data_IF_063763872771
#
_entry.id   IF_063763872771
#
_cell.length_a   1.000
_cell.length_b   1.000
_cell.length_c   1.000
_cell.angle_alpha   90.00
_cell.angle_beta   90.00
_cell.angle_gamma   90.00
#
_symmetry.space_group_name_H-M   'P 1'
#
loop_
_entity.id
_entity.type
_entity.pdbx_description
1 polymer ?
#
# COMPACT_ATOMS: atom_id res chain seq x y z
N UNK A 1 11.02 -9.21 5.75
CA UNK A 1 9.56 -9.86 5.40
C UNK A 1 8.41 -8.70 5.28
N UNK A 2 7.70 -8.90 4.54
CA UNK A 2 6.50 -8.27 4.67
C UNK A 2 5.04 -8.72 4.79
N UNK A 3 4.62 -7.51 5.46
CA UNK A 3 3.80 -7.85 6.19
C UNK A 3 2.30 -7.34 5.58
N UNK A 4 1.29 -7.63 5.71
CA UNK A 4 -0.26 -7.49 5.85
C UNK A 4 -0.93 -7.55 6.52
N UNK A 5 -2.40 -7.42 6.76
CA UNK A 5 -3.68 -7.19 7.81
C UNK A 5 -4.31 -7.21 6.63
N UNK A 6 -5.66 -7.58 7.09
CA UNK A 6 -6.73 -7.24 6.01
C UNK A 6 -7.09 -5.72 6.30
N UNK A 7 -7.96 -4.88 5.11
CA UNK A 7 -7.95 -4.13 5.14
C UNK A 7 -8.48 -3.26 6.28
N UNK A 8 -9.63 -4.01 6.85
CA UNK A 8 -10.58 -3.33 7.75
C UNK A 8 -10.10 -3.75 9.32
N UNK A 9 -8.65 -4.30 9.08
CA UNK A 9 -8.24 -4.55 10.73
C UNK A 9 -7.71 -3.77 11.40
N UNK A 10 -7.26 -3.19 10.46
CA UNK A 10 -6.17 -1.33 11.88
C UNK A 10 -6.81 -0.75 11.86
N UNK A 11 -8.24 -0.47 11.29
CA UNK A 11 -9.22 0.77 11.47
C UNK A 11 -10.77 0.37 12.59
N UNK A 12 -11.09 -0.95 12.19
CA UNK A 12 -12.01 -1.72 13.17
C UNK A 12 -11.71 -1.72 14.53
N UNK A 13 -12.72 -0.99 15.71
CA UNK A 13 -13.09 -1.08 16.79
C UNK A 13 -11.98 -2.17 18.03
N UNK A 14 -12.41 -3.16 17.43
CA UNK A 14 -11.97 -4.38 18.27
C UNK A 14 -10.69 -5.08 17.79
N UNK A 15 -10.37 -4.52 16.65
CA UNK A 15 -9.46 -5.38 15.60
C UNK A 15 -8.26 -5.04 16.05
N UNK A 16 -8.09 -2.84 15.81
CA UNK A 16 -6.91 -2.10 15.55
C UNK A 16 -5.90 -2.64 16.88
N UNK A 17 -6.07 -2.96 17.94
CA UNK A 17 -5.43 -3.11 18.86
C UNK A 17 -4.90 -4.64 19.03
N UNK A 18 -5.40 -5.53 18.03
CA UNK A 18 -4.93 -6.57 17.62
C UNK A 18 -3.78 -6.75 16.88
N UNK A 19 -4.16 -5.58 15.57
CA UNK A 19 -3.34 -5.13 14.72
C UNK A 19 -2.04 -4.77 15.12
N UNK A 20 -2.07 -3.87 16.07
CA UNK A 20 -1.02 -2.96 16.20
C UNK A 20 -0.15 -4.26 17.73
N UNK A 21 -0.15 -5.03 18.19
CA UNK A 21 0.01 -6.15 19.41
C UNK A 21 0.37 -6.94 18.26
N UNK A 22 -0.06 -7.75 16.86
CA UNK A 22 0.62 -8.30 16.08
C UNK A 22 1.52 -7.78 15.15
N UNK A 23 1.66 -6.61 14.82
CA UNK A 23 2.86 -5.50 14.29
C UNK A 23 3.83 -5.87 15.09
N UNK A 24 3.87 -5.43 16.01
CA UNK A 24 4.60 -5.74 17.70
C UNK A 24 5.58 -6.84 17.41
N UNK A 25 4.73 -7.90 17.40
CA UNK A 25 5.05 -9.09 17.67
C UNK A 25 6.24 -9.88 16.74
N UNK A 26 5.11 -9.73 15.33
CA UNK A 26 5.61 -9.81 14.18
C UNK A 26 7.56 -9.07 13.75
N UNK A 27 7.64 -8.02 14.15
CA UNK A 27 7.87 -6.84 14.01
C UNK A 27 9.45 -7.78 14.92
N UNK A 28 9.52 -7.90 16.35
CA UNK A 28 10.17 -8.38 17.06
C UNK A 28 10.99 -9.70 16.46
N UNK A 29 10.35 -10.65 15.63
CA UNK A 29 10.92 -11.83 15.42
C UNK A 29 11.73 -11.61 14.36
N UNK A 30 11.47 -10.61 13.22
CA UNK A 30 12.10 -10.16 12.28
C UNK A 30 13.19 -9.66 12.07
N UNK A 31 13.34 -8.25 13.28
CA UNK A 31 14.58 -7.85 13.59
C UNK A 31 15.34 -8.80 14.63
N UNK A 32 15.07 -10.04 15.56
CA UNK A 32 15.52 -10.75 15.98
C UNK A 32 16.40 -11.85 15.00
N UNK A 33 16.09 -11.65 13.93
CA UNK A 33 16.66 -12.56 12.59
C UNK A 33 17.87 -11.30 11.84
N UNK A 34 17.70 -10.24 12.37
CA UNK A 34 18.86 -9.07 11.32
C UNK A 34 18.29 -8.75 10.38
N UNK A 35 16.81 -8.64 10.13
CA UNK A 35 15.86 -8.00 8.99
C UNK A 35 15.27 -6.53 9.41
N UNK A 36 14.69 -6.06 8.46
CA UNK A 36 13.93 -5.52 8.84
C UNK A 36 12.46 -5.35 8.53
N UNK A 37 11.78 -5.21 9.89
CA UNK A 37 10.06 -5.19 9.32
C UNK A 37 9.78 -4.21 8.33
N UNK A 38 8.73 -4.68 7.18
CA UNK A 38 7.98 -4.02 6.33
C UNK A 38 6.18 -4.15 6.36
N UNK A 39 5.70 -3.27 6.47
CA UNK A 39 4.45 -3.09 6.41
C UNK A 39 3.81 -2.61 4.78
N UNK A 40 2.65 -3.56 4.85
CA UNK A 40 2.27 -3.34 3.72
C UNK A 40 0.88 -2.27 3.86
N UNK A 41 0.40 -1.37 3.78
CA UNK A 41 -0.37 -0.66 4.11
C UNK A 41 -1.37 -0.72 2.66
N UNK A 42 -2.49 -1.74 3.09
CA UNK A 42 -3.42 -1.80 2.28
C UNK A 42 -4.37 -0.63 1.77
N UNK A 43 -5.37 -0.67 0.72
CA UNK A 43 -6.34 -0.04 0.41
C UNK A 43 -7.63 -0.21 0.85
N UNK A 44 -8.65 1.12 1.00
CA UNK A 44 -9.57 1.11 1.42
C UNK A 44 -10.96 0.50 0.73
N UNK A 45 -11.55 0.06 0.48
CA UNK A 45 -12.94 -0.61 0.11
C UNK A 45 -13.03 0.07 -0.80
N UNK A 46 -13.54 -0.08 -1.86
CA UNK A 46 -14.76 0.60 -3.06
C UNK A 46 -15.21 1.75 -2.55
N UNK A 47 -15.97 0.74 -1.83
CA UNK A 47 -17.88 1.61 -1.11
C UNK A 47 -17.20 2.59 -0.33
N UNK A 48 -16.06 2.29 0.26
CA UNK A 48 -15.62 3.20 1.88
C UNK A 48 -14.46 3.94 1.25
N UNK A 49 -14.35 4.72 0.72
CA UNK A 49 -13.30 5.99 0.18
C UNK A 49 -13.29 6.51 1.75
N UNK A 50 -13.45 6.38 2.89
CA UNK A 50 -13.73 7.52 3.96
C UNK A 50 -12.29 5.93 5.09
N UNK A 51 -12.30 4.87 4.81
CA UNK A 51 -11.28 4.06 5.22
C UNK A 51 -9.34 4.69 4.58
N UNK A 52 -9.49 5.13 3.81
CA UNK A 52 -7.84 5.87 3.02
C UNK A 52 -7.15 6.01 4.15
N UNK A 53 -8.09 7.30 4.56
CA UNK A 53 -6.76 8.19 6.04
C UNK A 53 -6.65 7.36 7.30
N UNK A 54 -7.46 6.03 7.44
CA UNK A 54 -7.67 5.74 9.07
C UNK A 54 -6.78 5.09 8.61
N UNK A 55 -6.13 3.62 7.46
CA UNK A 55 -5.57 3.31 7.52
C UNK A 55 -4.37 4.02 6.99
N UNK A 56 -4.03 4.88 6.59
CA UNK A 56 -2.65 5.73 6.67
C UNK A 56 -1.98 6.18 7.74
N UNK A 57 -2.89 6.55 8.42
CA UNK A 57 -2.61 6.90 9.46
C UNK A 57 -2.70 5.51 10.94
N UNK A 58 -3.01 4.56 10.58
CA UNK A 58 -2.96 3.30 11.47
C UNK A 58 -1.36 2.41 11.14
N UNK A 59 -1.66 2.48 10.24
CA UNK A 59 0.02 1.95 9.33
C UNK A 59 1.24 2.49 9.81
N UNK A 60 1.17 4.01 9.36
CA UNK A 60 1.90 4.72 9.73
C UNK A 60 2.63 4.31 11.49
N UNK A 61 1.42 4.74 12.39
CA UNK A 61 1.91 4.25 13.43
C UNK A 61 2.43 2.95 13.86
N UNK A 62 2.46 2.23 13.07
CA UNK A 62 2.89 0.95 13.21
C UNK A 62 3.89 0.85 12.56
N UNK A 63 4.15 1.40 11.57
CA UNK A 63 5.64 1.36 11.01
C UNK A 63 6.22 2.30 12.14
N UNK A 64 6.03 3.40 12.74
CA UNK A 64 7.16 4.15 13.59
C UNK A 64 7.29 3.62 14.71
N UNK A 65 6.50 2.90 15.72
CA UNK A 65 6.47 2.01 16.65
C UNK A 65 7.56 1.27 16.37
N UNK A 66 7.37 0.45 15.26
CA UNK A 66 8.34 -0.92 15.15
C UNK A 66 9.68 -0.23 14.21
N UNK A 67 10.08 0.57 13.92
CA UNK A 67 11.31 0.70 12.59
C UNK A 67 10.66 0.12 11.58
N UNK A 68 9.45 0.17 11.20
CA UNK A 68 8.97 -0.75 10.15
C UNK A 68 9.51 0.39 8.43
N UNK A 69 9.74 -0.08 7.78
CA UNK A 69 9.12 0.60 6.37
C UNK A 69 7.85 0.35 6.46
N UNK A 70 7.29 1.26 5.45
CA UNK A 70 5.67 1.43 5.46
C UNK A 70 5.59 1.38 3.67
N UNK A 71 4.70 0.59 2.77
CA UNK A 71 4.49 0.41 1.76
C UNK A 71 3.48 1.35 1.81
N UNK A 72 2.89 2.66 0.75
CA UNK A 72 2.41 3.36 1.01
C UNK A 72 0.52 2.87 -0.14
N UNK A 73 0.67 1.39 -0.30
CA UNK A 73 -0.14 1.25 -1.86
C UNK A 73 -1.89 1.51 -0.90
N UNK A 74 -2.29 1.90 -0.22
CA UNK A 74 -3.19 2.40 -0.12
C UNK A 74 -3.35 3.72 -0.54
N UNK A 75 -2.35 4.44 -0.25
CA UNK A 75 -2.38 6.18 -0.54
C UNK A 75 -2.42 6.30 -2.07
N UNK A 76 -1.69 4.88 -2.56
CA UNK A 76 -1.87 4.93 -4.24
C UNK A 76 -2.86 4.78 -4.82
N UNK A 77 -3.67 4.08 -4.54
CA UNK A 77 -4.98 3.79 -4.66
C UNK A 77 -5.90 4.69 -5.02
N UNK A 78 -6.01 5.50 -3.32
CA UNK A 78 -6.89 7.06 -3.14
C UNK A 78 -6.64 7.96 -4.50
N UNK A 79 -5.06 7.75 -4.55
CA UNK A 79 -4.59 8.60 -5.32
C UNK A 79 -4.95 8.63 -6.72
N UNK A 80 -5.29 7.26 -7.33
CA UNK A 80 -5.19 6.98 -8.76
C UNK A 80 -6.28 6.70 -9.21
N UNK A 81 -7.70 6.65 -8.24
CA UNK A 81 -8.68 6.91 -7.91
C UNK A 81 -9.16 8.09 -8.38
N UNK A 82 -8.64 9.01 -7.48
CA UNK A 82 -8.83 10.48 -7.65
C UNK A 82 -8.69 10.94 -8.97
N UNK A 83 -7.54 10.92 -9.45
CA UNK A 83 -6.89 11.02 -10.49
C UNK A 83 -7.50 10.93 -12.30
N UNK A 84 -7.88 9.23 -11.93
CA UNK A 84 -8.54 8.41 -13.39
C UNK A 84 -10.11 7.61 -13.03
N UNK A 85 -11.08 8.11 -12.43
CA UNK A 85 -12.39 7.27 -11.51
C UNK A 85 -12.17 6.51 -12.66
N UNK A 86 -12.59 6.46 -13.97
CA UNK A 86 -12.74 5.87 -14.82
C UNK A 86 -12.50 4.08 -15.17
N UNK A 87 -11.42 4.25 -14.42
CA UNK A 87 -10.17 2.97 -14.60
C UNK A 87 -10.90 2.46 -13.12
N UNK A 88 -10.85 0.33 -13.30
CA UNK A 88 -11.28 -0.29 -12.53
C UNK A 88 -10.06 -0.39 -11.64
N UNK A 89 -10.55 -0.74 -10.15
CA UNK A 89 -8.96 -0.75 -9.37
C UNK A 89 -9.11 -2.08 -8.76
N UNK A 90 -10.75 -2.33 -8.71
CA UNK A 90 -11.43 -3.33 -8.06
C UNK A 90 -11.70 -4.97 -8.71
N UNK A 91 -12.04 -5.80 -8.33
CA UNK A 91 -12.77 -6.80 -8.48
C UNK A 91 -13.98 -6.57 -8.08
N UNK A 92 -15.14 -7.35 -8.61
CA UNK A 92 -16.47 -7.23 -8.44
C UNK A 92 -17.06 -7.48 -7.56
N UNK A 93 -16.42 -8.19 -6.46
CA UNK A 93 -16.30 -7.70 -4.83
C UNK A 93 -16.15 -6.44 -3.85
N UNK A 94 -15.47 -5.47 -4.59
CA UNK A 94 -15.54 -4.09 -4.34
C UNK A 94 -14.17 -4.00 -3.04
N UNK A 95 -13.51 -5.21 -2.75
CA UNK A 95 -12.50 -5.66 -1.87
C UNK A 95 -11.10 -6.32 -2.64
N UNK A 96 -10.99 -7.17 -3.45
CA UNK A 96 -9.83 -7.04 -4.31
C UNK A 96 -9.50 -6.46 -5.06
N UNK A 97 -8.32 -6.39 -5.69
CA UNK A 97 -7.84 -5.62 -6.51
C UNK A 97 -7.85 -6.43 -8.00
N UNK A 98 -8.39 -4.97 -9.02
CA UNK A 98 -7.96 -5.45 -10.26
C UNK A 98 -6.41 -5.86 -10.59
N UNK A 99 -6.24 -6.23 -12.30
CA UNK A 99 -5.01 -6.34 -12.85
C UNK A 99 -4.19 -4.61 -12.36
N UNK A 100 -4.84 -4.09 -12.66
CA UNK A 100 -4.66 -2.54 -12.63
C UNK A 100 -4.20 -2.27 -10.97
N UNK A 101 -5.21 -2.87 -10.15
CA UNK A 101 -4.98 -2.39 -9.26
C UNK A 101 -3.74 -3.06 -8.36
N UNK A 102 -3.39 -3.86 -8.67
CA UNK A 102 -2.29 -5.17 -8.50
C UNK A 102 -1.09 -4.74 -9.04
N UNK A 103 -1.07 -4.14 -10.09
CA UNK A 103 0.15 -3.63 -10.84
C UNK A 103 0.43 -2.11 -10.33
N UNK A 104 -0.08 -1.23 -9.47
CA UNK A 104 -0.08 -0.12 -8.75
C UNK A 104 0.61 -0.85 -7.65
N UNK A 105 -0.16 -1.73 -6.75
CA UNK A 105 0.73 -1.89 -5.57
C UNK A 105 1.95 -2.45 -5.58
N UNK A 106 2.22 -3.28 -7.03
CA UNK A 106 3.22 -3.43 -7.30
C UNK A 106 4.53 -2.66 -7.57
N UNK A 107 3.89 -1.77 -8.31
CA UNK A 107 5.09 -0.38 -8.60
C UNK A 107 5.14 0.71 -7.40
N UNK A 108 4.01 0.44 -6.31
CA UNK A 108 4.08 1.01 -5.05
C UNK A 108 5.30 0.34 -4.49
N UNK A 109 5.31 -0.70 -4.35
CA UNK A 109 6.49 -1.79 -3.79
C UNK A 109 7.74 -1.70 -4.51
N UNK A 110 8.04 -1.31 -5.55
CA UNK A 110 9.49 -1.68 -6.06
C UNK A 110 9.59 -0.57 -5.73
N UNK A 111 9.02 1.03 -5.84
CA UNK A 111 9.34 2.19 -5.48
C UNK A 111 10.10 2.04 -3.94
N UNK A 112 8.95 1.89 -3.12
CA UNK A 112 9.49 2.01 -1.82
C UNK A 112 10.64 1.34 -1.10
N UNK A 113 10.56 -0.06 -1.95
CA UNK A 113 11.82 -1.23 -1.28
C UNK A 113 12.98 -1.03 -1.59
N UNK A 114 13.00 -0.52 -3.25
CA UNK A 114 14.04 -0.33 -3.64
C UNK A 114 14.61 0.95 -3.77
N UNK A 115 13.77 2.29 -3.28
CA UNK A 115 14.25 3.49 -3.71
C UNK A 115 14.69 3.79 -5.28
N UNK A 116 13.81 3.30 -6.49
CA UNK A 116 13.88 3.43 -7.35
C UNK A 116 12.86 3.62 -7.96
N UNK A 117 12.36 4.53 -9.10
CA UNK A 117 11.62 5.34 -9.92
C UNK A 117 10.56 3.42 -10.53
N UNK A 118 9.61 3.66 -10.51
CA UNK A 118 9.16 2.50 -11.36
C UNK A 118 8.48 2.88 -12.77
N UNK A 119 8.72 4.42 -13.07
CA UNK A 119 8.67 4.90 -14.31
C UNK A 119 9.58 4.76 -15.59
N UNK A 120 9.13 3.97 -16.40
CA UNK A 120 9.68 3.37 -17.59
C UNK A 120 10.07 1.98 -17.80
N UNK A 121 9.75 1.24 -16.48
CA UNK A 121 9.47 -0.33 -16.21
C UNK A 121 9.23 -0.77 -17.89
N UNK A 122 9.43 -1.39 -18.87
CA UNK A 122 9.18 -1.96 -19.99
C UNK A 122 7.58 -3.06 -19.35
N UNK A 123 7.89 -3.93 -18.09
CA UNK A 123 6.59 -4.44 -17.84
C UNK A 123 5.67 -3.83 -17.33
N UNK A 124 4.36 -4.10 -18.67
CA UNK A 124 3.09 -3.66 -17.91
C UNK A 124 2.22 -4.46 -17.53
N UNK A 125 2.64 -5.88 -17.62
CA UNK A 125 1.34 -6.85 -17.29
C UNK A 125 0.07 -7.08 -18.17
N UNK A 126 0.68 -6.72 -19.42
CA UNK A 126 -0.72 -6.52 -20.13
C UNK A 126 -1.53 -5.09 -20.39
N UNK A 127 -1.44 -4.26 -19.59
CA UNK A 127 -1.78 -2.84 -19.38
C UNK A 127 -1.05 -2.30 -20.39
N UNK A 128 -2.38 -1.57 -20.90
CA UNK A 128 -1.83 -0.35 -22.26
C UNK A 128 -0.74 0.39 -21.81
N UNK A 129 -0.22 1.13 -22.74
CA UNK A 129 1.41 1.75 -22.41
C UNK A 129 1.23 3.16 -21.66
N UNK A 130 -0.24 3.58 -21.93
CA UNK A 130 -0.66 4.70 -21.15
C UNK A 130 -0.74 4.70 -19.89
N UNK A 131 -1.74 3.69 -19.49
CA UNK A 131 -2.12 3.75 -18.33
C UNK A 131 -1.24 2.96 -17.23
N UNK A 132 -0.28 1.92 -18.04
CA UNK A 132 0.79 1.66 -17.27
C UNK A 132 1.57 2.87 -16.80
N UNK A 133 1.85 3.28 -17.68
CA UNK A 133 2.79 5.01 -17.39
C UNK A 133 1.96 5.47 -16.18
N UNK A 134 1.23 6.10 -15.91
CA UNK A 134 0.21 6.53 -15.15
C UNK A 134 -0.19 5.93 -13.78
N UNK A 135 -0.12 4.18 -13.84
CA UNK A 135 -0.05 3.76 -12.47
C UNK A 135 1.33 4.01 -12.11
N UNK A 136 2.10 3.91 -13.10
CA UNK A 136 3.85 3.77 -12.33
C UNK A 136 4.24 5.34 -11.99
N UNK A 137 3.65 6.43 -12.33
CA UNK A 137 4.21 7.59 -12.18
C UNK A 137 3.20 7.69 -10.59
N UNK A 138 1.90 7.46 -10.69
CA UNK A 138 1.54 7.58 -9.41
C UNK A 138 1.78 7.21 -8.13
N UNK A 139 2.26 5.84 -8.07
CA UNK A 139 3.15 5.00 -7.18
C UNK A 139 4.44 5.78 -7.26
N UNK A 140 4.91 6.63 -7.65
CA UNK A 140 6.14 7.40 -7.57
C UNK A 140 5.86 7.99 -6.76
N UNK A 141 5.10 9.09 -7.49
CA UNK A 141 4.46 10.02 -6.90
C UNK A 141 4.01 10.26 -5.10
N UNK A 142 3.62 9.36 -4.86
CA UNK A 142 2.72 8.47 -3.93
C UNK A 142 4.15 8.49 -2.87
N UNK A 143 5.31 7.19 -2.94
CA UNK A 143 5.97 7.19 -2.61
C UNK A 143 6.78 8.08 -1.87
N UNK A 144 7.13 9.25 -3.23
CA UNK A 144 7.71 10.34 -2.63
C UNK A 144 7.25 11.31 -1.49
N UNK A 145 6.16 11.53 -1.70
CA UNK A 145 5.14 12.23 -0.92
C UNK A 145 4.93 11.65 0.84
N UNK A 146 5.04 10.08 0.33
CA UNK A 146 4.72 9.96 1.78
C UNK A 146 6.31 9.45 3.09
N UNK A 147 7.34 9.43 2.18
CA UNK A 147 8.58 9.62 2.61
C UNK A 147 9.27 10.75 2.42
N UNK A 148 8.87 11.96 2.21
CA UNK A 148 9.37 13.66 2.19
C UNK A 148 8.60 14.38 2.86
N UNK A 149 8.33 13.47 3.66
CA UNK A 149 7.56 14.12 5.12
C UNK A 149 7.88 14.14 6.26
#
# INVERSE_FOLDING_TARGET
MIIADCSQCPIHPQLKPVFHRYARKQSEVVTAHGARPIFFMTWAYKDRPDMSAQLAEQYTLAGNDNDALVIPAGLAFAKAIARRPELEFYQPDKRHPSLIGTYLAACTTYAAVFKKSPVGNTYAAGIDPVTARFLQQTAQDTVQEYFGR
#
